data_IF_869150139644
#
_entry.id   IF_869150139644
#
_cell.length_a   1.000
_cell.length_b   1.000
_cell.length_c   1.000
_cell.angle_alpha   90.00
_cell.angle_beta   90.00
_cell.angle_gamma   90.00
#
_symmetry.space_group_name_H-M   'P 1'
#
loop_
_entity.id
_entity.type
_entity.pdbx_description
1 polymer ?
#
# COMPACT_ATOMS: atom_id res chain seq x y z
N UNK A 1 21.06 1.17 8.78
CA UNK A 1 20.11 2.03 8.18
C UNK A 1 18.48 1.29 7.60
N UNK A 2 17.72 0.98 8.37
CA UNK A 2 16.60 0.48 7.63
C UNK A 2 16.25 1.31 7.01
N UNK A 3 16.36 0.66 5.25
CA UNK A 3 15.36 1.30 4.16
C UNK A 3 13.89 1.65 4.55
N UNK A 4 13.39 2.79 4.51
CA UNK A 4 12.41 3.75 4.97
C UNK A 4 11.40 2.53 3.42
N UNK A 5 11.75 2.28 2.90
CA UNK A 5 11.21 1.91 1.63
C UNK A 5 10.67 0.55 1.71
N UNK A 6 11.45 -0.39 2.72
CA UNK A 6 10.99 -1.67 2.94
C UNK A 6 10.02 -1.44 4.03
N UNK A 7 9.96 -1.10 5.12
CA UNK A 7 9.01 -1.02 6.58
C UNK A 7 7.63 -0.57 5.73
N UNK A 8 7.77 0.82 4.63
CA UNK A 8 6.35 1.09 4.22
C UNK A 8 5.99 0.02 2.49
N UNK A 9 6.51 -0.60 2.09
CA UNK A 9 6.35 -1.82 1.68
C UNK A 9 5.37 -2.81 2.31
N UNK A 10 6.01 -3.05 3.51
CA UNK A 10 5.35 -4.08 4.25
C UNK A 10 3.48 -3.65 5.19
N UNK A 11 3.82 -2.01 5.34
CA UNK A 11 2.86 -1.96 5.34
C UNK A 11 1.91 -1.49 4.33
N UNK A 12 2.33 -1.25 3.57
CA UNK A 12 1.54 -1.20 1.99
C UNK A 12 1.30 -3.03 1.82
N UNK A 13 1.33 -3.70 2.26
CA UNK A 13 1.29 -5.24 2.10
C UNK A 13 0.36 -5.81 2.67
N UNK A 14 0.34 -5.10 4.01
CA UNK A 14 -0.83 -5.57 5.60
C UNK A 14 -2.06 -4.22 4.48
N UNK A 15 -2.16 -3.46 4.24
CA UNK A 15 -3.05 -2.53 3.67
C UNK A 15 -4.01 -2.78 2.51
N UNK A 16 -2.84 -3.39 1.43
CA UNK A 16 -3.58 -4.57 0.50
C UNK A 16 -3.97 -5.59 0.99
N UNK A 17 -3.59 -6.38 1.57
CA UNK A 17 -4.50 -7.46 2.26
C UNK A 17 -5.83 -7.66 2.77
N UNK A 18 -5.52 -6.03 3.27
CA UNK A 18 -6.91 -5.91 4.49
C UNK A 18 -6.48 -5.82 6.04
N UNK A 19 -5.67 -6.13 6.34
CA UNK A 19 -5.34 -6.84 7.82
C UNK A 19 -5.14 -5.28 8.94
N UNK A 20 -6.04 -5.02 9.08
CA UNK A 20 -6.38 -3.94 9.85
C UNK A 20 -5.36 -3.67 11.29
N UNK A 21 -5.53 -5.09 11.93
CA UNK A 21 -4.28 -5.49 13.52
C UNK A 21 -3.22 -5.06 13.15
N UNK A 22 -2.50 -5.74 11.54
CA UNK A 22 -0.67 -5.80 11.72
C UNK A 22 -0.61 -4.39 10.72
N UNK A 23 -1.60 -3.49 10.47
CA UNK A 23 -1.35 -1.81 9.71
C UNK A 23 -1.33 -1.28 11.13
N UNK A 24 -2.67 -1.31 12.09
CA UNK A 24 -1.94 -0.78 13.32
C UNK A 24 -1.41 -0.95 14.19
N UNK A 25 -0.49 -1.91 14.26
CA UNK A 25 0.75 -2.58 14.96
C UNK A 25 1.57 -1.70 14.15
N UNK A 26 2.25 -1.80 12.99
CA UNK A 26 2.96 -0.97 12.20
C UNK A 26 3.04 0.19 12.59
N UNK A 27 2.04 0.94 12.30
CA UNK A 27 1.91 2.38 12.46
C UNK A 27 2.36 2.85 14.26
N UNK A 28 2.01 2.10 14.97
CA UNK A 28 2.23 1.85 16.41
C UNK A 28 4.11 2.08 17.03
N UNK A 29 4.39 0.98 16.08
CA UNK A 29 6.00 0.89 16.14
C UNK A 29 7.00 2.09 15.34
N UNK A 30 6.18 2.38 14.54
CA UNK A 30 6.92 3.46 13.87
C UNK A 30 5.79 4.56 12.79
N UNK A 31 5.14 5.40 14.05
CA UNK A 31 4.10 6.75 13.52
C UNK A 31 4.78 7.08 12.14
N UNK A 32 6.02 7.43 12.25
CA UNK A 32 6.65 8.21 10.82
C UNK A 32 6.25 7.33 9.81
N UNK A 33 5.89 6.00 9.30
CA UNK A 33 5.09 5.42 7.92
C UNK A 33 4.33 5.76 7.46
N UNK A 34 3.41 6.68 8.72
CA UNK A 34 1.68 7.34 7.85
C UNK A 34 2.16 8.48 6.89
N UNK A 35 3.12 9.03 7.29
CA UNK A 35 3.65 10.63 6.19
C UNK A 35 4.88 10.35 5.47
N UNK A 36 5.54 8.48 5.56
CA UNK A 36 7.00 8.54 4.47
C UNK A 36 5.95 8.08 3.17
N UNK A 37 6.74 8.75 2.16
CA UNK A 37 6.66 8.77 0.93
C UNK A 37 7.31 7.37 0.41
N UNK A 38 7.29 6.88 -0.61
CA UNK A 38 8.01 5.88 -1.53
C UNK A 38 9.38 6.85 -2.04
N UNK A 39 10.62 6.43 -1.98
CA UNK A 39 11.57 7.04 -2.18
C UNK A 39 11.48 6.58 -4.07
N UNK A 40 11.19 5.48 -4.32
CA UNK A 40 11.81 4.97 -5.34
C UNK A 40 10.57 4.43 -6.00
N UNK A 41 9.82 4.26 -7.32
CA UNK A 41 8.07 3.77 -7.25
C UNK A 41 8.36 3.35 -9.20
N UNK A 42 7.47 2.83 -9.35
CA UNK A 42 7.37 2.27 -10.97
C UNK A 42 7.60 2.96 -12.02
N UNK A 43 8.79 2.43 -12.75
CA UNK A 43 9.21 3.32 -14.05
C UNK A 43 8.62 2.47 -15.00
N UNK A 44 8.72 3.44 -16.22
CA UNK A 44 8.70 2.64 -17.50
C UNK A 44 9.34 0.86 -18.00
N UNK A 45 10.35 0.82 -17.12
CA UNK A 45 11.27 -0.63 -17.23
C UNK A 45 10.86 -1.44 -15.76
N UNK A 46 10.91 -0.62 -14.92
CA UNK A 46 10.66 -1.48 -13.64
C UNK A 46 9.01 -1.52 -12.48
N UNK A 47 7.82 -0.94 -13.73
CA UNK A 47 6.58 -1.14 -13.69
C UNK A 47 5.98 -2.88 -12.70
N UNK A 48 6.23 -3.65 -13.30
CA UNK A 48 6.36 -5.02 -12.40
C UNK A 48 6.88 -4.87 -11.47
N UNK A 49 7.63 -4.69 -10.61
CA UNK A 49 8.17 -4.60 -9.54
C UNK A 49 7.81 -3.75 -8.26
N UNK A 50 6.88 -2.64 -8.75
CA UNK A 50 5.54 -2.15 -7.80
C UNK A 50 4.27 -2.07 -8.58
N UNK A 51 4.12 -3.09 -9.01
CA UNK A 51 2.75 -3.32 -8.98
C UNK A 51 2.37 -4.41 -8.10
N UNK A 52 0.66 -3.50 -7.31
CA UNK A 52 0.21 -4.53 -6.18
C UNK A 52 -1.05 -5.37 -7.13
N UNK A 53 -0.85 -6.72 -7.25
CA UNK A 53 -2.20 -7.27 -7.73
C UNK A 53 -3.44 -7.36 -7.29
N UNK A 54 -3.56 -7.25 -6.13
CA UNK A 54 -5.16 -7.15 -5.27
C UNK A 54 -5.59 -5.80 -6.01
N UNK A 55 -4.95 -5.29 -6.47
CA UNK A 55 -5.54 -3.58 -6.24
C UNK A 55 -5.75 -2.97 -7.85
N UNK A 56 -4.88 -4.13 -8.18
CA UNK A 56 -4.62 -3.60 -10.14
C UNK A 56 -3.61 -2.60 -10.14
N UNK A 57 -2.87 -1.84 -9.08
CA UNK A 57 -2.37 -0.44 -9.24
C UNK A 57 -0.94 -0.88 -8.85
N UNK A 58 0.09 0.19 -9.72
CA UNK A 58 1.43 0.90 -9.37
C UNK A 58 1.59 1.96 -8.29
N UNK A 59 2.80 1.20 -7.25
CA UNK A 59 3.18 1.94 -6.66
C UNK A 59 4.00 3.38 -7.39
N UNK A 60 3.70 4.37 -7.11
CA UNK A 60 4.87 5.27 -7.65
C UNK A 60 5.75 6.27 -6.37
N UNK A 61 6.42 6.94 -6.81
CA UNK A 61 7.85 7.69 -6.10
C UNK A 61 6.93 8.83 -5.55
N UNK A 62 6.52 8.99 -4.52
CA UNK A 62 5.88 10.15 -3.64
C UNK A 62 4.42 9.48 -3.65
N UNK A 63 4.48 8.41 -3.66
CA UNK A 63 3.21 7.24 -2.89
C UNK A 63 3.31 7.48 -2.04
N UNK A 64 1.89 6.94 -0.84
CA UNK A 64 2.30 7.43 0.37
C UNK A 64 1.52 5.58 0.93
N UNK A 65 1.81 5.68 1.78
CA UNK A 65 0.64 4.04 2.30
C UNK A 65 -0.80 4.40 2.70
N UNK A 66 -1.46 6.12 2.86
CA UNK A 66 -2.64 6.28 2.70
C UNK A 66 -3.11 6.52 1.27
N UNK A 67 -2.40 7.11 -0.25
CA UNK A 67 -2.44 6.90 -1.49
C UNK A 67 -3.09 5.28 -1.79
N UNK A 68 -1.80 4.42 -1.43
CA UNK A 68 -2.71 2.70 -1.64
C UNK A 68 -4.16 2.16 -1.00
N UNK A 69 -4.29 2.99 0.67
CA UNK A 69 -5.30 2.85 1.40
C UNK A 69 -6.32 3.25 0.80
N UNK A 70 -6.39 4.48 0.27
CA UNK A 70 -7.78 4.78 -0.25
C UNK A 70 -7.47 4.30 -1.69
N UNK A 71 -6.86 3.31 -2.83
CA UNK A 71 -7.25 2.92 -4.05
C UNK A 71 -7.58 1.64 -3.80
N UNK A 72 -6.90 1.12 -2.57
CA UNK A 72 -7.79 -0.37 -2.12
C UNK A 72 -9.23 -0.38 -1.71
N UNK A 73 -9.54 0.98 -0.79
CA UNK A 73 -10.83 1.12 -0.19
C UNK A 73 -11.48 0.94 -1.38
N UNK A 74 -11.19 1.85 -2.46
CA UNK A 74 -12.08 1.96 -3.67
C UNK A 74 -12.06 0.88 -4.53
N UNK A 75 -11.78 -0.08 -4.70
CA UNK A 75 -11.40 -1.21 -5.42
C UNK A 75 -12.18 -1.96 -4.21
N UNK A 76 -12.43 -2.38 -3.25
CA UNK A 76 -13.05 -2.57 -2.31
C UNK A 76 -14.95 -2.16 -2.65
N UNK A 77 -14.78 -1.03 -2.71
CA UNK A 77 -15.94 -0.15 -3.40
C UNK A 77 -16.55 -0.70 -4.49
N UNK A 78 -16.00 -0.99 -5.11
CA UNK A 78 -16.07 -1.47 -6.90
C UNK A 78 -16.46 -2.66 -6.84
N UNK A 79 -15.86 -3.36 -5.98
CA UNK A 79 -16.21 -5.16 -6.25
C UNK A 79 -17.24 -5.39 -4.91
N UNK A 80 -17.71 -4.49 -4.12
CA UNK A 80 -18.56 -4.40 -3.21
C UNK A 80 -20.41 -4.37 -3.74
N UNK A 81 -20.44 -3.89 -4.73
CA UNK A 81 -21.68 -4.56 -5.73
C UNK A 81 -22.12 -5.37 -6.48
N UNK A 82 -21.64 -7.01 -6.05
CA UNK A 82 -21.43 -7.67 -6.83
C UNK A 82 -21.31 -8.91 -5.64
N UNK A 83 -22.25 -9.20 -4.59
CA UNK A 83 -21.76 -11.06 -3.85
C UNK A 83 -22.29 -10.97 -2.39
N UNK A 84 -23.27 -11.38 -2.78
CA UNK A 84 -24.02 -12.08 -1.38
C UNK A 84 -22.97 -12.75 -0.66
N UNK A 85 -22.62 -13.29 0.29
CA UNK A 85 -22.55 -14.27 1.10
C UNK A 85 -24.11 -13.71 2.11
#
# INVERSE_FOLDING_TARGET
MVKPDLALRELVAAIVAGDATYVSWLLAASPALASACFQSGATRQTAKSYYLDQIERYVFAGDTALHIAEAAYQTAAVFGCGGYL
#
